data_IF_452540637413
#
_entry.id   IF_452540637413
#
_cell.length_a   1.000
_cell.length_b   1.000
_cell.length_c   1.000
_cell.angle_alpha   90.00
_cell.angle_beta   90.00
_cell.angle_gamma   90.00
#
_symmetry.space_group_name_H-M   'P 1'
#
loop_
_entity.id
_entity.type
_entity.pdbx_description
1 polymer ?
#
# COMPACT_ATOMS: atom_id res chain seq x y z
N UNK A 1 -26.70 -15.36 26.68
CA UNK A 1 -27.33 -14.19 26.75
C UNK A 1 -27.02 -14.20 28.37
N UNK A 2 -25.21 -13.85 28.54
CA UNK A 2 -24.46 -13.14 29.75
C UNK A 2 -24.46 -11.85 30.09
N UNK A 3 -25.24 -10.72 30.55
CA UNK A 3 -25.06 -10.01 31.25
C UNK A 3 -23.77 -9.92 32.24
N UNK A 4 -22.63 -9.80 31.80
CA UNK A 4 -21.50 -9.85 32.50
C UNK A 4 -21.65 -8.60 33.16
N UNK A 5 -21.72 -8.72 34.55
CA UNK A 5 -21.33 -7.39 34.87
C UNK A 5 -19.72 -6.79 34.59
N UNK A 6 -20.13 -5.39 34.54
CA UNK A 6 -19.05 -4.93 34.07
C UNK A 6 -18.14 -4.41 35.20
N UNK A 7 -16.83 -5.19 34.94
CA UNK A 7 -16.05 -5.04 36.33
C UNK A 7 -15.61 -3.45 35.96
N UNK A 8 -15.62 -2.78 37.23
CA UNK A 8 -15.02 -1.47 37.56
C UNK A 8 -13.66 -1.73 37.70
N UNK A 9 -12.89 -0.31 37.13
CA UNK A 9 -11.63 -0.43 37.85
C UNK A 9 -11.07 1.25 37.91
N UNK A 10 -9.67 0.83 38.89
CA UNK A 10 -9.40 2.45 39.20
C UNK A 10 -8.12 2.21 38.75
N UNK A 11 -7.94 3.46 38.14
CA UNK A 11 -6.55 3.85 37.44
C UNK A 11 -5.50 3.95 38.57
N UNK A 12 -4.42 3.93 38.68
CA UNK A 12 -3.51 3.81 39.79
C UNK A 12 -2.72 4.87 39.37
N UNK A 13 -2.90 5.97 37.95
CA UNK A 13 -2.34 6.90 37.60
C UNK A 13 -3.29 8.36 38.29
N UNK A 14 -4.22 8.53 37.56
CA UNK A 14 -5.35 9.44 37.53
C UNK A 14 -6.30 9.15 38.67
N UNK A 15 -6.55 7.91 39.73
CA UNK A 15 -7.32 7.66 40.42
C UNK A 15 -9.32 7.46 40.17
N UNK A 16 -9.36 7.82 38.34
CA UNK A 16 -10.68 7.33 38.19
C UNK A 16 -11.27 6.07 38.02
N UNK A 17 -12.24 5.89 38.41
CA UNK A 17 -13.06 4.85 38.70
C UNK A 17 -14.01 4.99 37.41
N UNK A 18 -13.68 3.96 35.89
CA UNK A 18 -15.04 3.81 34.75
C UNK A 18 -15.00 2.28 35.10
N UNK A 19 -16.16 1.80 34.38
CA UNK A 19 -16.26 0.58 33.31
C UNK A 19 -15.24 -0.16 32.44
N UNK A 20 -15.04 -1.36 32.61
CA UNK A 20 -13.44 -2.18 31.91
C UNK A 20 -14.19 -1.72 30.54
N UNK A 21 -13.18 -0.74 30.04
CA UNK A 21 -13.39 -0.30 27.97
C UNK A 21 -12.34 -0.65 27.33
N UNK A 22 -12.57 -0.58 26.24
CA UNK A 22 -10.84 -0.84 25.34
C UNK A 22 -9.89 -0.10 25.56
N UNK A 23 -9.79 1.38 26.51
CA UNK A 23 -9.04 2.13 26.83
C UNK A 23 -8.37 1.90 28.03
N UNK A 24 -8.68 0.90 28.96
CA UNK A 24 -7.94 0.06 29.90
C UNK A 24 -6.81 -0.74 29.48
N UNK A 25 -5.79 -0.97 30.33
CA UNK A 25 -4.88 -2.07 30.14
C UNK A 25 -5.25 -3.11 31.37
N UNK A 26 -5.82 -4.19 30.99
CA UNK A 26 -6.45 -5.02 32.08
C UNK A 26 -4.77 -5.79 32.15
N UNK A 27 -3.94 -5.65 33.46
CA UNK A 27 -2.94 -6.77 33.67
C UNK A 27 -3.42 -8.33 34.44
N UNK A 28 -2.79 -8.86 34.07
CA UNK A 28 -3.26 -10.50 34.32
C UNK A 28 -2.90 -11.08 35.69
N UNK A 29 -2.23 -10.31 36.27
CA UNK A 29 -2.36 -9.94 37.73
C UNK A 29 -3.68 -10.10 38.66
N UNK A 30 -4.70 -9.85 38.18
CA UNK A 30 -5.98 -9.94 38.63
C UNK A 30 -6.27 -8.46 39.92
N UNK A 31 -5.42 -7.74 40.16
CA UNK A 31 -6.00 -6.49 40.75
C UNK A 31 -7.05 -5.95 40.28
N UNK A 32 -7.35 -5.33 41.28
CA UNK A 32 -8.42 -4.04 40.89
C UNK A 32 -7.82 -2.80 40.34
N UNK A 33 -6.96 -2.31 40.67
CA UNK A 33 -5.86 -1.31 40.18
C UNK A 33 -5.52 -1.54 38.45
N UNK A 34 -6.06 -0.78 37.76
CA UNK A 34 -5.45 -0.82 36.74
C UNK A 34 -5.48 0.02 35.77
N UNK A 35 -4.61 0.27 34.92
CA UNK A 35 -4.34 1.53 34.07
C UNK A 35 -5.03 2.18 32.65
N UNK A 36 -5.47 3.25 32.65
CA UNK A 36 -5.65 3.70 31.48
C UNK A 36 -4.46 4.01 30.06
N UNK A 37 -4.43 2.79 28.84
CA UNK A 37 -3.93 3.28 28.17
C UNK A 37 -2.69 4.98 27.93
N UNK A 38 -3.93 5.58 28.04
CA UNK A 38 -3.43 7.10 28.24
C UNK A 38 -2.53 7.10 29.26
N UNK A 39 -2.74 7.40 30.55
CA UNK A 39 -2.16 7.72 31.06
C UNK A 39 -0.92 6.85 31.23
N UNK A 40 -0.87 5.50 31.42
CA UNK A 40 0.30 4.78 31.23
C UNK A 40 1.45 5.50 30.17
N UNK A 41 1.36 5.74 28.79
CA UNK A 41 1.93 6.23 27.86
C UNK A 41 2.40 7.82 29.19
N UNK A 42 1.60 8.28 29.59
CA UNK A 42 2.25 9.75 29.69
C UNK A 42 3.26 9.47 30.73
N UNK A 43 3.04 8.55 31.88
CA UNK A 43 3.37 8.10 33.00
C UNK A 43 5.19 7.69 32.35
N UNK A 44 5.16 6.68 31.31
CA UNK A 44 6.16 6.14 30.36
C UNK A 44 7.45 7.25 30.06
N UNK A 45 6.66 8.46 29.55
CA UNK A 45 6.93 9.46 28.89
C UNK A 45 8.03 10.34 29.88
N UNK A 46 7.04 10.55 31.00
CA UNK A 46 7.79 11.24 32.22
C UNK A 46 8.95 10.30 32.82
N UNK A 47 9.15 9.24 33.13
CA UNK A 47 9.79 8.32 33.49
C UNK A 47 10.71 8.12 32.62
N UNK A 48 10.83 8.06 31.27
CA UNK A 48 12.03 7.75 30.48
C UNK A 48 12.74 9.46 30.34
N UNK A 49 11.80 10.52 30.36
CA UNK A 49 12.39 12.41 30.71
C UNK A 49 13.42 12.56 31.53
N UNK A 50 12.80 11.98 32.97
CA UNK A 50 13.76 11.93 34.46
C UNK A 50 14.93 11.05 34.13
N UNK A 51 15.18 10.12 33.52
CA UNK A 51 15.97 9.17 33.38
C UNK A 51 17.05 9.83 32.27
N UNK A 52 16.29 10.71 31.30
CA UNK A 52 16.89 10.93 30.32
C UNK A 52 18.15 12.44 31.31
N UNK A 53 17.22 13.10 31.96
CA UNK A 53 17.79 14.39 32.61
C UNK A 53 18.83 13.59 33.43
N UNK A 54 18.47 12.71 34.07
CA UNK A 54 20.11 12.19 35.03
C UNK A 54 21.10 11.63 34.60
N UNK A 55 21.72 12.28 33.49
CA UNK A 55 22.19 11.57 32.79
C UNK A 55 23.22 10.15 32.36
N UNK A 56 22.06 8.90 33.19
CA UNK A 56 22.41 7.91 32.44
C UNK A 56 22.43 7.34 31.37
N UNK A 57 22.64 7.64 30.42
CA UNK A 57 21.99 7.28 28.64
C UNK A 57 23.08 6.17 28.19
N UNK A 58 22.51 5.00 28.70
CA UNK A 58 23.72 3.91 27.62
C UNK A 58 23.32 4.26 26.05
N UNK A 59 25.11 4.10 25.71
CA UNK A 59 25.21 4.22 24.16
C UNK A 59 24.21 3.61 23.34
N UNK A 60 23.84 2.48 23.80
CA UNK A 60 22.64 1.45 22.92
C UNK A 60 21.34 2.55 22.22
N UNK A 61 20.65 3.39 23.60
CA UNK A 61 19.73 4.18 23.18
C UNK A 61 19.91 4.82 22.25
N UNK A 62 21.08 6.07 22.82
CA UNK A 62 21.79 7.32 22.01
C UNK A 62 20.22 8.66 21.92
N UNK A 63 19.38 8.38 22.56
CA UNK A 63 18.39 9.25 23.18
C UNK A 63 18.93 10.42 23.39
N UNK A 64 19.84 11.32 22.61
CA UNK A 64 20.12 12.90 23.16
C UNK A 64 18.97 14.13 23.52
N UNK A 65 17.79 13.67 22.83
CA UNK A 65 16.86 15.07 23.13
C UNK A 65 15.28 14.71 23.65
N UNK A 66 14.60 15.27 23.88
CA UNK A 66 13.10 15.05 24.23
C UNK A 66 12.30 14.89 23.24
N UNK A 67 12.57 15.62 21.72
CA UNK A 67 12.25 15.55 20.44
C UNK A 67 12.51 13.84 20.40
N UNK A 68 13.52 13.52 20.62
CA UNK A 68 13.70 12.16 20.01
C UNK A 68 13.06 10.87 20.60
N UNK A 69 13.06 11.40 22.09
CA UNK A 69 12.11 10.51 23.43
C UNK A 69 10.71 10.44 22.52
N UNK A 70 10.16 11.23 22.57
CA UNK A 70 9.25 11.48 22.16
C UNK A 70 8.57 11.11 20.51
N UNK A 71 9.50 11.00 19.76
CA UNK A 71 9.89 9.46 18.25
C UNK A 71 9.49 8.27 19.06
N UNK A 72 10.73 8.12 19.75
CA UNK A 72 10.24 6.51 19.91
C UNK A 72 9.11 6.34 20.64
N UNK A 73 8.63 6.86 21.68
CA UNK A 73 7.68 6.42 22.64
C UNK A 73 6.31 6.67 21.31
N UNK A 74 6.32 7.23 20.67
CA UNK A 74 5.10 7.38 19.23
C UNK A 74 4.91 6.25 18.87
N UNK A 75 6.46 6.06 18.04
CA UNK A 75 6.61 4.66 17.27
C UNK A 75 6.51 3.25 18.80
N UNK A 76 6.65 3.21 19.67
CA UNK A 76 6.34 1.96 20.60
C UNK A 76 4.51 1.83 20.58
N UNK A 77 3.83 3.19 20.27
CA UNK A 77 2.68 3.43 20.81
C UNK A 77 1.58 3.01 19.38
N UNK A 78 1.97 3.58 18.51
CA UNK A 78 1.18 3.53 16.86
C UNK A 78 0.57 1.92 16.73
N UNK A 79 -0.91 2.19 16.96
CA UNK A 79 -1.04 0.91 16.59
C UNK A 79 -1.85 0.62 15.08
N UNK A 80 -1.28 1.84 14.20
CA UNK A 80 -1.14 1.73 12.54
C UNK A 80 0.22 1.65 12.14
N UNK A 81 0.83 0.78 12.70
CA UNK A 81 2.75 1.72 12.62
C UNK A 81 2.95 0.60 11.04
N UNK A 82 2.05 0.04 10.87
CA UNK A 82 2.49 -1.38 9.33
C UNK A 82 2.09 -0.42 8.31
N UNK A 83 1.23 0.68 8.87
CA UNK A 83 1.34 1.43 7.46
C UNK A 83 2.31 2.35 7.13
N UNK A 84 2.76 2.62 7.74
CA UNK A 84 4.41 3.66 7.08
C UNK A 84 5.39 2.59 7.26
N UNK A 85 5.81 1.00 7.92
CA UNK A 85 6.34 0.54 7.83
C UNK A 85 6.65 -0.62 6.15
N UNK A 86 7.68 -0.78 5.67
CA UNK A 86 8.34 -1.47 4.58
C UNK A 86 7.70 -2.87 5.06
N UNK A 87 6.92 -3.89 3.75
CA UNK A 87 6.99 -5.26 3.94
C UNK A 87 8.49 -6.01 4.21
N UNK A 88 8.22 -6.44 5.38
CA UNK A 88 9.30 -7.06 5.93
C UNK A 88 9.00 -8.95 5.52
N UNK A 89 9.13 -9.77 4.49
CA UNK A 89 8.47 -10.87 4.13
C UNK A 89 9.51 -11.80 4.48
N UNK A 90 10.85 -11.94 5.25
CA UNK A 90 11.70 -12.38 5.66
C UNK A 90 11.41 -12.43 7.51
N UNK A 91 11.11 -11.45 7.97
CA UNK A 91 11.30 -11.24 9.56
C UNK A 91 9.51 -11.83 9.86
N UNK A 92 8.43 -11.90 8.67
CA UNK A 92 6.79 -12.62 8.26
C UNK A 92 7.06 -14.20 8.59
N UNK A 93 8.08 -14.52 7.53
CA UNK A 93 8.41 -15.98 7.38
C UNK A 93 9.29 -16.97 8.73
N UNK A 94 10.17 -15.68 8.97
CA UNK A 94 10.64 -16.54 10.33
C UNK A 94 9.58 -16.28 11.44
N UNK A 95 8.65 -15.87 11.54
CA UNK A 95 7.66 -15.59 12.63
C UNK A 95 6.72 -17.18 11.96
N UNK A 96 6.98 -17.45 11.01
CA UNK A 96 5.81 -18.75 10.97
C UNK A 96 6.97 -20.05 11.34
N UNK A 97 6.35 -21.14 12.54
CA UNK A 97 7.28 -21.97 12.94
C UNK A 97 7.60 -23.37 12.44
N UNK A 98 7.52 -23.15 10.91
CA UNK A 98 7.81 -24.69 10.19
C UNK A 98 8.01 -23.52 9.03
N UNK A 99 8.81 -23.17 8.90
CA UNK A 99 9.93 -22.43 7.93
C UNK A 99 11.18 -22.24 8.28
N UNK A 100 11.81 -22.91 7.80
CA UNK A 100 13.90 -23.15 8.09
C UNK A 100 14.44 -21.55 7.97
N UNK A 101 15.33 -21.65 8.61
CA UNK A 101 16.13 -20.55 8.13
C UNK A 101 16.71 -20.43 6.49
N UNK A 102 16.86 -22.05 6.11
CA UNK A 102 17.33 -22.16 4.71
C UNK A 102 15.98 -21.20 3.44
N UNK A 103 14.59 -21.66 3.53
CA UNK A 103 14.03 -20.80 2.58
C UNK A 103 13.49 -19.60 3.08
N UNK A 104 14.00 -18.77 4.18
CA UNK A 104 13.90 -17.17 4.40
C UNK A 104 14.74 -16.76 3.57
N UNK A 105 16.07 -16.84 3.38
CA UNK A 105 17.29 -16.72 2.45
C UNK A 105 16.34 -16.49 1.22
N UNK A 106 16.15 -17.74 0.44
CA UNK A 106 15.39 -18.05 -0.82
C UNK A 106 14.66 -17.02 -1.62
N UNK A 107 13.49 -16.83 -0.37
CA UNK A 107 12.38 -15.82 -0.36
C UNK A 107 12.93 -14.34 0.00
N UNK A 108 13.91 -13.80 0.98
CA UNK A 108 14.51 -12.73 0.66
C UNK A 108 15.13 -12.21 -0.62
N UNK A 109 15.96 -12.89 -1.22
CA UNK A 109 16.62 -12.88 -2.29
C UNK A 109 15.69 -12.68 -3.70
N UNK A 110 14.55 -13.47 -3.72
CA UNK A 110 13.22 -13.17 -4.43
C UNK A 110 12.67 -11.97 -4.34
N UNK A 111 12.87 -11.56 -3.27
CA UNK A 111 11.74 -9.75 -2.94
C UNK A 111 12.77 -9.39 -3.39
N UNK A 112 14.19 -9.50 -3.12
CA UNK A 112 15.01 -8.17 -3.27
C UNK A 112 14.96 -8.04 -4.95
N UNK A 113 15.36 -8.96 -5.78
CA UNK A 113 15.03 -9.24 -6.83
C UNK A 113 13.68 -8.34 -7.55
N UNK A 114 12.63 -8.91 -6.95
CA UNK A 114 11.08 -8.14 -7.62
C UNK A 114 11.20 -6.68 -7.30
N UNK A 115 11.99 -6.49 -6.15
CA UNK A 115 11.60 -4.79 -6.01
C UNK A 115 12.85 -3.94 -6.97
N UNK A 116 14.04 -4.92 -7.22
CA UNK A 116 15.05 -4.17 -7.97
C UNK A 116 13.95 -4.42 -9.62
N UNK A 117 13.47 -5.19 -10.07
CA UNK A 117 13.18 -5.08 -11.21
C UNK A 117 11.80 -4.10 -11.09
N UNK A 118 10.94 -3.76 -9.99
CA UNK A 118 10.26 -2.98 -10.52
C UNK A 118 10.40 -1.55 -10.08
N UNK A 119 12.07 -1.06 -9.40
CA UNK A 119 12.73 0.18 -9.25
C UNK A 119 12.02 0.55 -7.82
N UNK A 120 11.60 -0.23 -6.50
CA UNK A 120 10.70 0.14 -5.68
C UNK A 120 12.38 -0.16 -5.00
N UNK A 121 12.39 0.97 -4.04
CA UNK A 121 13.29 1.16 -3.29
C UNK A 121 13.40 -0.14 -2.53
N UNK A 122 14.84 -0.67 -2.50
CA UNK A 122 15.40 -1.31 -1.63
C UNK A 122 15.19 -1.08 -0.33
N UNK A 123 14.66 -2.12 1.04
CA UNK A 123 14.32 -1.70 2.19
C UNK A 123 15.75 -1.21 2.47
N UNK A 124 16.00 0.45 2.66
CA UNK A 124 17.11 1.28 2.86
C UNK A 124 17.10 0.67 4.32
N UNK A 125 17.74 0.03 5.13
CA UNK A 125 18.01 -0.36 6.54
C UNK A 125 18.09 1.16 7.01
N UNK A 126 17.50 2.13 6.63
CA UNK A 126 17.32 3.37 6.95
C UNK A 126 17.46 3.29 8.56
N UNK A 127 18.65 3.58 9.29
CA UNK A 127 18.96 3.27 10.52
C UNK A 127 17.87 4.46 11.38
N UNK A 128 17.04 4.47 11.45
CA UNK A 128 15.61 4.52 12.28
C UNK A 128 15.83 4.49 13.42
N UNK A 129 16.21 5.02 14.32
CA UNK A 129 17.01 3.85 15.63
C UNK A 129 15.78 3.63 16.45
N UNK A 130 14.92 4.12 16.04
CA UNK A 130 13.35 4.21 16.45
C UNK A 130 13.25 2.48 17.05
N UNK A 131 13.05 1.72 16.49
CA UNK A 131 13.32 0.37 16.94
C UNK A 131 14.53 -0.17 17.83
N UNK A 132 15.08 0.90 18.62
CA UNK A 132 15.54 0.74 19.69
C UNK A 132 14.69 1.03 21.14
N UNK A 133 13.49 1.07 20.91
CA UNK A 133 12.85 1.63 22.01
C UNK A 133 13.14 1.85 22.66
N UNK A 134 12.76 2.25 24.31
CA UNK A 134 13.67 3.25 25.16
C UNK A 134 13.25 2.41 26.51
N UNK A 135 14.84 3.12 27.02
CA UNK A 135 14.91 2.74 28.21
C UNK A 135 14.26 2.05 29.54
N UNK A 136 13.45 2.56 29.65
CA UNK A 136 12.24 2.20 30.36
C UNK A 136 10.77 1.61 29.39
N UNK A 137 11.05 0.15 29.17
CA UNK A 137 9.35 0.08 28.12
C UNK A 137 8.49 -0.76 29.25
N UNK A 138 8.66 -1.02 30.67
CA UNK A 138 7.28 -1.79 30.91
C UNK A 138 7.21 -1.26 32.64
N UNK A 139 6.55 -1.71 32.87
CA UNK A 139 5.74 -1.17 34.25
C UNK A 139 5.42 -2.04 35.37
N UNK A 140 5.95 -2.27 36.35
CA UNK A 140 5.51 -3.20 37.39
C UNK A 140 3.69 -2.26 38.10
N UNK A 141 2.99 -3.30 38.26
CA UNK A 141 1.85 -3.19 38.86
C UNK A 141 1.77 -2.62 40.47
N UNK A 142 1.02 -1.24 40.54
CA UNK A 142 1.82 -1.07 41.91
C UNK A 142 1.14 -1.38 43.52
N UNK A 143 0.60 -3.05 43.34
CA UNK A 143 -0.23 -3.45 44.32
C UNK A 143 0.64 -4.57 44.60
N UNK A 144 1.17 -5.29 43.21
CA UNK A 144 1.51 -7.03 43.32
C UNK A 144 2.89 -6.90 42.87
N UNK A 145 3.40 -5.83 42.37
CA UNK A 145 4.97 -5.70 41.65
C UNK A 145 4.69 -6.70 40.48
N UNK A 146 4.03 -7.34 40.15
CA UNK A 146 3.90 -7.97 39.09
C UNK A 146 4.36 -7.29 37.57
N UNK A 147 5.71 -7.62 36.93
CA UNK A 147 5.54 -6.95 35.94
C UNK A 147 4.02 -6.90 35.10
N UNK A 148 4.20 -5.86 34.22
CA UNK A 148 2.84 -5.60 33.53
C UNK A 148 3.11 -6.54 32.08
N UNK A 149 2.65 -7.42 31.85
CA UNK A 149 2.99 -7.94 30.82
C UNK A 149 2.78 -6.90 29.37
N UNK A 150 3.78 -6.43 28.69
CA UNK A 150 3.34 -5.32 28.12
C UNK A 150 2.58 -6.12 26.91
N UNK A 151 1.41 -6.50 26.54
CA UNK A 151 0.58 -6.09 25.23
C UNK A 151 1.16 -4.81 24.72
N UNK A 152 1.33 -4.82 23.44
CA UNK A 152 2.28 -3.82 22.68
C UNK A 152 1.21 -2.60 22.94
N UNK A 153 1.48 -1.18 23.12
CA UNK A 153 0.67 -0.39 24.01
C UNK A 153 0.11 0.11 22.65
N UNK A 154 -1.07 -0.67 22.14
CA UNK A 154 -1.43 0.22 21.04
C UNK A 154 -2.55 1.33 21.47
N UNK A 155 -2.22 2.96 20.44
CA UNK A 155 -3.17 3.46 20.34
C UNK A 155 -3.56 3.86 18.84
N UNK A 156 -4.64 3.52 19.18
CA UNK A 156 -5.77 3.77 17.80
C UNK A 156 -6.66 4.99 18.19
N UNK A 157 -6.97 5.93 16.46
CA UNK A 157 -8.02 6.81 16.67
C UNK A 157 -9.89 6.12 16.75
N UNK A 158 -9.86 4.86 16.38
CA UNK A 158 -10.92 4.30 16.35
C UNK A 158 -11.37 4.65 15.26
N UNK A 159 -10.84 5.03 14.42
CA UNK A 159 -11.15 5.50 12.44
C UNK A 159 -11.37 3.78 12.08
N UNK A 160 -12.54 3.32 11.84
CA UNK A 160 -12.77 2.16 10.68
C UNK A 160 -12.30 1.80 9.86
N UNK A 161 -11.93 2.97 8.61
CA UNK A 161 -10.97 3.54 7.91
C UNK A 161 -9.84 2.94 7.87
N UNK A 162 -9.30 3.47 8.95
CA UNK A 162 -7.80 2.96 9.27
C UNK A 162 -7.68 1.72 9.66
N UNK A 163 -8.74 1.21 10.58
CA UNK A 163 -8.46 -0.36 10.77
C UNK A 163 -8.66 -1.20 9.52
N UNK A 164 -9.59 -1.03 8.86
CA UNK A 164 -9.79 -1.71 7.75
C UNK A 164 -8.27 -1.74 6.92
N UNK A 165 -7.86 -0.51 6.39
CA UNK A 165 -6.38 -0.16 5.90
C UNK A 165 -5.46 -0.96 6.30
N UNK A 166 -5.76 -1.23 8.02
CA UNK A 166 -4.74 -1.96 8.61
C UNK A 166 -4.96 -3.59 8.46
N UNK A 167 -5.75 -4.37 8.36
CA UNK A 167 -6.21 -4.92 8.32
C UNK A 167 -6.35 -5.84 6.65
N UNK A 168 -6.17 -4.90 6.06
CA UNK A 168 -5.67 -5.23 4.25
C UNK A 168 -4.26 -5.33 4.21
N UNK A 169 -3.44 -4.61 5.29
CA UNK A 169 -1.97 -4.70 4.97
C UNK A 169 -1.30 -5.82 5.34
N UNK A 170 -2.06 -6.07 6.61
CA UNK A 170 -1.94 -7.52 7.89
C UNK A 170 -2.16 -8.93 6.40
N UNK A 171 -2.94 -8.46 5.54
CA UNK A 171 -3.97 -9.65 5.16
C UNK A 171 -2.76 -9.93 3.91
N UNK A 172 -1.97 -8.63 3.42
CA UNK A 172 -1.57 -8.50 2.21
C UNK A 172 -0.02 -8.80 2.38
N UNK A 173 0.16 -9.00 3.43
CA UNK A 173 1.78 -9.40 4.23
C UNK A 173 1.99 -10.66 4.06
N UNK A 174 0.77 -11.43 4.44
CA UNK A 174 0.91 -12.75 5.09
C UNK A 174 -0.22 -13.60 2.95
N UNK A 175 -0.30 -12.85 2.08
CA UNK A 175 -0.48 -13.11 1.06
C UNK A 175 0.70 -13.30 0.61
N UNK A 176 1.64 -12.15 0.58
CA UNK A 176 2.54 -11.71 -0.57
C UNK A 176 3.34 -13.27 -0.06
N UNK A 177 3.43 -13.44 1.14
CA UNK A 177 4.19 -14.92 1.67
C UNK A 177 4.03 -16.23 0.96
N UNK A 178 2.80 -16.44 1.15
CA UNK A 178 1.91 -17.68 0.37
C UNK A 178 2.28 -17.18 -0.71
N UNK A 179 2.02 -16.30 -1.69
CA UNK A 179 1.85 -16.04 -3.29
C UNK A 179 3.42 -16.51 -4.00
N UNK A 180 4.65 -16.17 -2.63
CA UNK A 180 6.15 -16.11 -2.82
C UNK A 180 6.33 -17.91 -2.74
N UNK A 181 6.15 -18.63 -2.17
CA UNK A 181 5.80 -19.87 -1.70
C UNK A 181 5.34 -20.69 -3.07
N UNK A 182 4.07 -19.64 -3.37
CA UNK A 182 3.21 -21.04 -4.30
C UNK A 182 3.95 -20.58 -5.77
N UNK A 183 4.27 -19.15 -6.15
CA UNK A 183 5.10 -19.15 -7.04
C UNK A 183 6.28 -19.88 -7.50
N UNK A 184 7.07 -20.00 -6.41
CA UNK A 184 8.72 -20.71 -6.59
C UNK A 184 8.30 -22.24 -6.31
N UNK A 185 7.14 -22.83 -6.57
CA UNK A 185 6.77 -24.40 -6.57
C UNK A 185 6.16 -24.58 -7.70
N UNK A 186 5.10 -23.49 -8.63
CA UNK A 186 5.00 -23.38 -9.78
C UNK A 186 5.82 -22.84 -10.97
N UNK A 187 4.87 -23.57 -12.15
CA UNK A 187 5.07 -22.29 -13.31
C UNK A 187 4.93 -21.15 -13.64
N UNK A 188 5.75 -20.45 -13.08
CA UNK A 188 5.39 -18.96 -13.25
C UNK A 188 4.73 -18.11 -14.63
N UNK A 189 5.76 -18.82 -15.50
CA UNK A 189 5.52 -18.53 -16.57
C UNK A 189 3.53 -18.27 -17.50
N UNK A 190 3.15 -19.76 -17.11
CA UNK A 190 2.54 -20.18 -17.26
C UNK A 190 1.09 -19.22 -16.48
N UNK A 191 0.99 -18.78 -15.26
CA UNK A 191 0.40 -18.59 -14.40
C UNK A 191 0.41 -16.86 -15.07
N UNK A 192 1.49 -16.28 -15.48
CA UNK A 192 1.70 -14.94 -16.22
C UNK A 192 0.87 -14.84 -17.17
N UNK A 193 0.84 -15.76 -18.21
CA UNK A 193 0.37 -15.63 -19.41
C UNK A 193 -1.12 -16.02 -19.05
N UNK A 194 -1.51 -17.06 -18.60
CA UNK A 194 -3.06 -16.66 -17.98
C UNK A 194 -3.76 -15.53 -17.33
N UNK A 195 -2.73 -14.83 -16.52
CA UNK A 195 -3.32 -13.78 -16.05
C UNK A 195 -3.33 -12.54 -16.50
N UNK A 196 -2.57 -12.39 -17.90
CA UNK A 196 -2.06 -11.20 -18.75
C UNK A 196 -3.31 -11.38 -19.69
N UNK A 197 -4.08 -12.46 -20.34
CA UNK A 197 -5.07 -12.98 -21.20
C UNK A 197 -6.31 -12.48 -20.37
N UNK A 198 -6.51 -12.99 -19.25
CA UNK A 198 -7.82 -12.99 -18.38
C UNK A 198 -7.53 -10.99 -17.96
N UNK A 199 -6.80 -10.13 -18.03
CA UNK A 199 -6.74 -8.68 -18.01
C UNK A 199 -6.93 -8.30 -19.49
N UNK A 200 -6.35 -8.73 -20.41
CA UNK A 200 -6.66 -8.08 -21.68
C UNK A 200 -8.61 -8.64 -21.73
N UNK A 201 -8.95 -9.82 -21.38
CA UNK A 201 -10.47 -10.34 -21.64
C UNK A 201 -11.35 -9.07 -20.98
N UNK A 202 -10.71 -8.27 -19.57
CA UNK A 202 -11.01 -7.36 -19.05
C UNK A 202 -11.73 -6.47 -19.56
N UNK A 203 -10.38 -5.47 -20.38
CA UNK A 203 -10.61 -4.63 -21.07
C UNK A 203 -11.43 -4.74 -22.30
N UNK A 204 -10.41 -5.36 -23.55
CA UNK A 204 -11.36 -5.86 -24.73
C UNK A 204 -12.12 -7.05 -24.57
N UNK A 205 -13.31 -6.18 -25.18
CA UNK A 205 -14.65 -7.56 -25.36
C UNK A 205 -14.24 -8.71 -26.55
N UNK A 206 -14.27 -9.66 -26.30
CA UNK A 206 -13.99 -10.81 -27.78
C UNK A 206 -13.72 -10.60 -29.03
N UNK A 207 -14.40 -9.70 -29.68
CA UNK A 207 -14.37 -9.51 -31.48
C UNK A 207 -12.93 -8.94 -31.29
N UNK A 208 -13.18 -7.36 -30.32
CA UNK A 208 -11.82 -6.95 -30.60
C UNK A 208 -10.41 -7.50 -30.51
N UNK A 209 -10.48 -8.22 -29.02
CA UNK A 209 -9.11 -8.97 -28.42
C UNK A 209 -9.09 -9.88 -29.69
N UNK A 210 -9.81 -10.71 -30.26
CA UNK A 210 -9.26 -11.86 -31.40
C UNK A 210 -8.78 -10.80 -32.96
N UNK A 211 -9.01 -10.04 -33.27
CA UNK A 211 -8.46 -8.90 -34.30
C UNK A 211 -7.44 -8.19 -33.77
N UNK A 212 -7.51 -7.79 -32.39
CA UNK A 212 -5.79 -8.03 -31.81
C UNK A 212 -5.00 -8.71 -31.75
N UNK A 213 -4.99 -10.16 -31.41
CA UNK A 213 -4.50 -10.92 -31.39
C UNK A 213 -4.54 -11.81 -32.68
N UNK A 214 -5.24 -11.46 -33.58
CA UNK A 214 -5.29 -12.51 -34.87
C UNK A 214 -5.66 -13.88 -34.76
N UNK A 215 -6.29 -14.17 -33.79
CA UNK A 215 -6.71 -15.58 -33.34
C UNK A 215 -7.95 -15.51 -33.67
N UNK A 216 -8.43 -16.85 -33.49
CA UNK A 216 -10.09 -17.44 -34.11
C UNK A 216 -11.05 -17.26 -32.78
N UNK A 217 -10.40 -17.68 -31.88
CA UNK A 217 -10.96 -17.32 -30.44
C UNK A 217 -9.92 -17.62 -29.38
N UNK A 218 -9.96 -16.80 -28.40
CA UNK A 218 -9.21 -16.36 -27.23
C UNK A 218 -9.05 -17.75 -26.60
N UNK A 219 -10.13 -18.50 -26.45
CA UNK A 219 -9.81 -19.60 -25.31
C UNK A 219 -9.14 -21.06 -26.16
N UNK A 220 -8.64 -20.39 -27.07
CA UNK A 220 -7.42 -21.64 -27.60
C UNK A 220 -5.94 -21.06 -27.15
N UNK A 221 -5.95 -20.06 -27.05
CA UNK A 221 -5.11 -19.55 -26.38
C UNK A 221 -4.98 -20.24 -24.79
N UNK A 222 -5.65 -20.14 -24.10
CA UNK A 222 -5.89 -21.06 -22.74
C UNK A 222 -5.56 -22.73 -22.73
N UNK A 223 -5.75 -23.06 -24.17
CA UNK A 223 -5.35 -24.57 -24.03
C UNK A 223 -3.52 -24.60 -24.79
N UNK A 224 -3.22 -23.52 -25.44
CA UNK A 224 -1.81 -23.51 -26.21
C UNK A 224 -0.79 -22.72 -24.90
N UNK A 225 -1.47 -22.26 -24.07
CA UNK A 225 -0.36 -22.16 -22.47
C UNK A 225 -0.57 -22.80 -21.62
N UNK A 226 -0.83 -24.19 -21.73
CA UNK A 226 -0.94 -25.50 -21.09
C UNK A 226 0.56 -26.25 -21.13
N UNK A 227 1.04 -26.17 -22.29
CA UNK A 227 1.81 -26.70 -23.08
C UNK A 227 2.88 -26.32 -23.57
N UNK A 228 4.36 -26.68 -23.41
CA UNK A 228 5.30 -25.97 -23.94
C UNK A 228 4.85 -25.50 -25.16
N UNK A 229 4.86 -26.98 -25.89
CA UNK A 229 4.33 -27.07 -27.54
C UNK A 229 3.55 -26.17 -28.20
N UNK A 230 2.35 -25.90 -27.40
CA UNK A 230 1.36 -24.86 -27.65
C UNK A 230 1.66 -23.57 -27.77
N UNK A 231 2.69 -23.52 -26.53
CA UNK A 231 3.31 -21.79 -26.53
C UNK A 231 4.04 -21.75 -27.38
N UNK A 232 4.81 -22.46 -27.95
CA UNK A 232 5.71 -22.38 -29.00
C UNK A 232 4.86 -21.67 -30.43
N UNK A 233 3.99 -22.67 -30.70
CA UNK A 233 3.02 -22.57 -31.90
C UNK A 233 2.27 -21.11 -31.87
N UNK A 234 2.49 -20.15 -30.96
CA UNK A 234 1.33 -19.02 -31.05
C UNK A 234 2.31 -18.14 -32.12
N UNK A 235 2.01 -17.55 -32.36
CA UNK A 235 2.45 -15.94 -33.05
C UNK A 235 3.36 -15.19 -32.21
N UNK A 236 4.47 -14.56 -32.43
CA UNK A 236 5.45 -13.80 -31.84
C UNK A 236 4.89 -12.97 -31.13
N UNK A 237 4.36 -12.03 -32.57
CA UNK A 237 3.06 -10.63 -31.79
C UNK A 237 2.35 -11.04 -30.80
N UNK A 238 1.27 -12.18 -30.88
CA UNK A 238 0.63 -12.50 -29.96
C UNK A 238 1.36 -12.36 -28.28
N UNK A 239 2.38 -13.58 -28.59
CA UNK A 239 2.99 -13.74 -27.68
C UNK A 239 3.66 -12.21 -26.87
N UNK A 240 3.93 -11.41 -27.49
CA UNK A 240 4.66 -10.20 -27.11
C UNK A 240 3.08 -9.00 -26.53
N UNK A 241 2.10 -9.18 -27.41
CA UNK A 241 0.85 -8.24 -26.87
C UNK A 241 0.59 -9.19 -25.35
N UNK A 242 0.57 -10.43 -25.14
CA UNK A 242 0.25 -10.89 -23.93
C UNK A 242 1.07 -10.71 -22.74
N UNK A 243 2.37 -11.08 -23.33
CA UNK A 243 3.60 -11.07 -22.38
C UNK A 243 3.40 -9.62 -22.00
N UNK A 244 3.50 -9.00 -22.87
CA UNK A 244 4.10 -7.28 -22.53
C UNK A 244 3.08 -6.85 -21.42
N UNK A 245 1.22 -6.98 -21.53
CA UNK A 245 0.90 -6.57 -20.84
C UNK A 245 0.38 -6.41 -19.43
N UNK A 246 0.51 -7.50 -18.48
CA UNK A 246 1.02 -6.62 -17.45
C UNK A 246 2.28 -6.19 -17.07
N UNK A 247 3.16 -6.04 -17.77
CA UNK A 247 4.52 -5.38 -17.55
C UNK A 247 3.90 -3.89 -18.05
N UNK A 248 3.22 -3.61 -19.30
CA UNK A 248 2.76 -2.04 -19.21
C UNK A 248 1.91 -1.77 -18.26
N UNK A 249 1.04 -2.37 -17.78
CA UNK A 249 0.14 -2.15 -16.65
C UNK A 249 1.39 -1.59 -15.32
N UNK A 250 1.97 -2.28 -14.81
CA UNK A 250 3.37 -2.44 -14.27
C UNK A 250 3.80 -1.22 -14.46
N UNK A 251 4.65 -0.68 -15.72
CA UNK A 251 5.06 0.54 -16.33
C UNK A 251 4.32 1.93 -15.87
N UNK A 252 2.94 2.01 -15.89
CA UNK A 252 2.03 2.70 -15.76
C UNK A 252 2.20 3.74 -14.42
N UNK A 253 3.04 2.88 -13.66
CA UNK A 253 2.52 3.23 -11.93
C UNK A 253 4.30 3.20 -11.61
N UNK A 254 5.27 2.58 -12.45
CA UNK A 254 6.63 2.81 -11.85
C UNK A 254 7.39 3.56 -13.30
N UNK A 255 7.49 5.12 -13.08
CA UNK A 255 7.97 6.12 -13.45
C UNK A 255 9.74 5.76 -13.71
N UNK A 256 10.43 5.26 -12.73
CA UNK A 256 11.65 4.80 -12.23
C UNK A 256 12.04 3.64 -12.72
N UNK A 257 11.38 2.51 -13.20
CA UNK A 257 11.85 1.36 -13.46
C UNK A 257 12.33 1.46 -14.65
N UNK A 258 13.08 0.40 -15.47
CA UNK A 258 13.92 -0.05 -16.44
C UNK A 258 12.55 -0.31 -17.30
N UNK A 259 11.54 -0.74 -17.25
CA UNK A 259 10.14 -0.65 -17.54
C UNK A 259 9.39 0.40 -17.73
N UNK A 260 10.20 1.82 -17.59
CA UNK A 260 9.46 3.07 -17.65
C UNK A 260 9.08 3.25 -19.65
N UNK A 261 9.69 2.62 -20.08
CA UNK A 261 10.19 2.91 -21.95
C UNK A 261 9.07 1.65 -22.16
N UNK A 262 8.76 0.52 -21.57
CA UNK A 262 8.03 0.49 -22.07
C UNK A 262 6.28 0.09 -22.21
N UNK A 263 6.19 1.69 -21.09
CA UNK A 263 4.96 2.55 -21.38
C UNK A 263 4.66 2.95 -22.89
N UNK A 264 5.64 3.38 -23.29
CA UNK A 264 5.63 3.73 -25.13
C UNK A 264 5.93 2.54 -26.15
N UNK A 265 6.31 1.72 -25.81
CA UNK A 265 6.33 0.63 -26.72
C UNK A 265 5.03 -0.38 -26.22
N UNK A 266 4.39 -0.69 -25.95
CA UNK A 266 3.55 -1.79 -25.85
C UNK A 266 1.61 -0.67 -26.28
N UNK A 267 1.74 0.29 -26.25
CA UNK A 267 0.60 1.14 -27.25
C UNK A 267 1.52 1.17 -28.60
N UNK A 268 2.16 1.68 -28.87
CA UNK A 268 2.64 1.52 -30.25
C UNK A 268 2.59 -0.07 -30.69
N UNK A 269 2.49 -1.17 -30.35
CA UNK A 269 2.61 -2.72 -30.79
C UNK A 269 1.27 -2.70 -30.99
N UNK A 270 0.27 -2.50 -30.23
CA UNK A 270 -1.08 -2.26 -30.13
C UNK A 270 -1.44 -1.72 -31.22
N UNK A 271 -1.38 -0.49 -31.34
CA UNK A 271 -2.00 0.64 -32.83
C UNK A 271 -1.40 0.36 -34.09
N UNK A 272 -0.13 0.10 -34.07
CA UNK A 272 0.60 -0.13 -35.45
C UNK A 272 -0.51 -1.66 -36.09
N UNK A 273 -1.07 -2.08 -35.10
CA UNK A 273 -1.75 -3.63 -36.26
C UNK A 273 -3.56 -3.36 -35.91
N UNK A 274 -3.98 -2.01 -35.29
CA UNK A 274 -4.70 -1.34 -35.18
C UNK A 274 -5.60 -0.55 -36.20
N UNK A 275 -4.56 0.09 -36.99
CA UNK A 275 -4.65 0.93 -38.10
C UNK A 275 -6.11 1.36 -38.83
N UNK A 276 -6.28 0.18 -38.98
CA UNK A 276 -7.73 -0.08 -39.71
C UNK A 276 -8.87 0.27 -39.12
N UNK A 277 -9.04 0.31 -37.63
CA UNK A 277 -10.09 0.69 -36.66
C UNK A 277 -9.67 1.95 -35.93
N UNK A 278 -10.45 3.11 -36.79
CA UNK A 278 -10.32 4.17 -36.05
C UNK A 278 -10.87 4.65 -34.67
N UNK A 279 -11.83 4.11 -34.42
CA UNK A 279 -12.15 4.28 -32.71
C UNK A 279 -10.93 3.58 -31.64
N UNK A 280 -10.61 2.24 -31.75
CA UNK A 280 -9.64 1.73 -31.00
C UNK A 280 -8.36 2.79 -31.17
N UNK A 281 -7.57 3.37 -32.43
CA UNK A 281 -7.00 3.97 -32.04
C UNK A 281 -6.62 5.56 -31.44
N UNK A 282 -7.62 6.12 -31.96
CA UNK A 282 -8.16 7.35 -31.31
C UNK A 282 -7.85 7.01 -29.68
N UNK A 283 -9.08 6.33 -29.29
CA UNK A 283 -9.04 5.66 -27.56
C UNK A 283 -7.76 5.34 -26.87
N UNK A 284 -6.34 4.96 -27.63
CA UNK A 284 -5.65 4.38 -27.23
C UNK A 284 -4.69 5.67 -27.60
N UNK A 285 -4.48 6.74 -28.08
CA UNK A 285 -3.63 7.53 -28.53
C UNK A 285 -4.40 8.71 -27.32
N UNK A 286 -5.71 9.03 -27.15
CA UNK A 286 -6.15 10.00 -25.87
C UNK A 286 -5.76 9.09 -24.58
N UNK A 287 -5.55 7.73 -23.92
CA UNK A 287 -5.00 6.70 -22.97
C UNK A 287 -3.84 7.52 -22.88
N UNK A 288 -2.94 7.39 -23.49
CA UNK A 288 -1.40 7.54 -23.56
C UNK A 288 -1.43 9.66 -23.25
N UNK A 289 -1.96 10.11 -24.18
CA UNK A 289 -1.99 11.53 -23.71
C UNK A 289 -2.72 11.68 -22.40
N UNK A 290 -3.10 11.04 -21.85
CA UNK A 290 -3.92 11.08 -20.49
C UNK A 290 -3.10 10.52 -19.27
N UNK A 291 -2.07 9.21 -19.78
CA UNK A 291 -1.23 8.66 -18.78
C UNK A 291 0.34 9.81 -18.96
N UNK A 292 0.22 10.50 -20.03
CA UNK A 292 1.49 11.62 -20.04
C UNK A 292 0.93 12.85 -19.30
N UNK A 293 -0.23 13.43 -18.86
CA UNK A 293 -0.83 14.21 -17.91
C UNK A 293 -1.07 13.85 -16.92
N UNK A 294 -1.52 12.77 -16.75
CA UNK A 294 -1.68 12.33 -15.15
C UNK A 294 -0.83 13.27 -14.55
N UNK A 295 0.48 12.64 -14.18
CA UNK A 295 1.79 12.70 -13.43
C UNK A 295 1.60 14.33 -12.81
N UNK A 296 1.67 14.79 -14.23
CA UNK A 296 1.77 16.37 -14.21
C UNK A 296 1.03 17.29 -13.64
N UNK A 297 -0.41 17.08 -13.40
CA UNK A 297 -1.90 17.48 -12.96
C UNK A 297 -1.78 17.00 -11.76
N UNK A 298 -2.36 15.85 -11.66
CA UNK A 298 -2.59 14.86 -10.36
C UNK A 298 -1.49 14.52 -9.56
N UNK A 299 -0.27 14.03 -9.37
CA UNK A 299 0.77 14.12 -8.79
C UNK A 299 1.52 15.44 -8.16
N UNK A 300 1.26 16.10 -8.85
CA UNK A 300 1.49 17.42 -8.94
C UNK A 300 1.05 18.36 -7.71
N UNK A 301 -0.74 18.02 -7.99
CA UNK A 301 -1.31 18.86 -6.89
C UNK A 301 -1.77 17.76 -5.93
N UNK A 302 -1.58 16.27 -5.99
CA UNK A 302 -1.86 15.82 -4.70
C UNK A 302 -0.44 16.02 -3.70
N UNK A 303 0.56 16.21 -4.31
CA UNK A 303 2.08 16.22 -3.35
C UNK A 303 1.92 17.32 -3.08
N UNK A 304 1.29 18.93 -3.49
CA UNK A 304 1.59 20.42 -3.10
C UNK A 304 0.17 19.98 -1.67
N UNK A 305 -0.75 19.23 -1.81
CA UNK A 305 -1.66 18.94 -0.74
C UNK A 305 -0.94 18.58 0.35
N UNK A 306 -0.49 16.96 0.48
CA UNK A 306 0.13 16.25 1.05
C UNK A 306 1.44 17.15 1.56
N UNK A 307 2.38 18.08 0.79
CA UNK A 307 3.29 18.66 1.87
C UNK A 307 3.29 19.75 2.58
N UNK A 308 2.12 20.15 2.26
CA UNK A 308 1.16 21.70 3.14
C UNK A 308 0.82 20.53 4.56
N UNK A 309 -0.04 19.19 4.34
CA UNK A 309 0.25 18.67 5.65
C UNK A 309 1.00 18.23 6.56
N UNK A 310 1.88 17.45 5.70
CA UNK A 310 3.08 16.73 6.61
C UNK A 310 4.26 17.90 7.10
N UNK A 311 4.27 19.08 6.53
CA UNK A 311 4.44 20.12 7.30
C UNK A 311 3.76 20.91 8.59
N UNK A 312 2.74 20.44 8.58
CA UNK A 312 1.63 20.87 9.39
C UNK A 312 2.22 19.87 10.96
N UNK A 313 1.72 18.59 10.06
CA UNK A 313 1.87 17.31 11.18
C UNK A 313 3.06 17.19 11.98
N UNK A 314 4.19 17.14 10.97
CA UNK A 314 5.49 16.68 11.50
C UNK A 314 5.57 15.50 11.82
N UNK A 315 5.11 14.36 11.07
CA UNK A 315 5.00 13.03 11.40
C UNK A 315 6.21 12.30 12.54
N UNK A 316 6.14 11.72 13.11
CA UNK A 316 7.16 11.32 14.06
C UNK A 316 8.24 10.37 13.45
N UNK A 317 7.89 9.83 12.37
CA UNK A 317 9.00 8.74 11.47
C UNK A 317 9.51 8.95 10.46
N UNK A 318 9.08 10.45 9.96
CA UNK A 318 10.01 11.84 9.28
C UNK A 318 11.20 12.02 10.15
N UNK A 319 12.71 12.20 9.23
CA UNK A 319 13.57 12.69 9.74
C UNK A 319 13.90 13.93 10.01
N UNK A 320 14.39 14.75 11.77
CA UNK A 320 14.41 16.12 11.28
C UNK A 320 15.00 17.05 10.19
N UNK A 321 15.90 16.35 9.37
CA UNK A 321 16.65 16.66 7.93
C UNK A 321 15.70 16.81 6.89
N UNK A 322 14.94 16.19 6.90
CA UNK A 322 13.65 15.69 5.83
C UNK A 322 12.73 17.12 6.03
N UNK A 323 12.84 17.30 7.51
CA UNK A 323 11.72 18.67 7.75
C UNK A 323 12.44 19.96 7.16
N UNK A 324 13.55 19.92 7.62
CA UNK A 324 14.46 21.18 6.77
C UNK A 324 14.25 21.84 5.36
N UNK A 325 14.68 20.10 4.63
CA UNK A 325 14.73 20.13 3.39
C UNK A 325 13.56 20.42 2.76
N UNK A 326 11.78 20.05 3.25
CA UNK A 326 10.89 20.49 2.77
C UNK A 326 9.83 21.77 3.32
N UNK A 327 11.15 22.65 4.12
CA UNK A 327 11.00 24.25 3.96
C UNK A 327 12.09 24.88 3.08
N UNK A 328 13.08 23.92 2.70
CA UNK A 328 14.05 24.94 1.99
C UNK A 328 13.88 24.27 0.19
N UNK A 329 12.79 23.79 0.08
CA UNK A 329 12.34 23.46 -1.65
C UNK A 329 13.52 22.72 -2.36
N UNK A 330 14.36 22.10 -1.24
CA UNK A 330 15.58 21.42 -2.45
C UNK A 330 15.36 20.31 -3.01
N UNK A 331 14.71 20.10 -4.14
CA UNK A 331 14.33 19.32 -4.86
C UNK A 331 15.07 17.67 -4.93
N UNK A 332 16.39 17.77 -4.82
CA UNK A 332 17.48 16.88 -5.03
C UNK A 332 16.39 15.67 -3.75
N UNK A 333 15.55 16.18 -2.54
CA UNK A 333 15.54 14.96 -1.47
C UNK A 333 13.96 14.56 -1.79
N UNK A 334 13.21 15.71 -2.32
CA UNK A 334 11.62 15.14 -2.97
C UNK A 334 11.42 14.31 -4.32
N UNK A 335 12.73 13.90 -4.89
CA UNK A 335 12.84 13.44 -6.06
C UNK A 335 12.93 12.23 -6.12
N UNK A 336 13.07 11.10 -5.10
CA UNK A 336 12.82 9.83 -5.05
C UNK A 336 11.96 8.98 -4.55
N UNK A 337 10.55 9.60 -4.09
CA UNK A 337 9.53 9.07 -3.79
C UNK A 337 8.08 9.42 -4.19
N UNK A 338 7.25 9.17 -4.34
CA UNK A 338 5.90 9.85 -4.03
C UNK A 338 5.44 10.49 -2.57
N UNK A 339 5.38 11.12 -2.36
CA UNK A 339 5.01 11.98 -0.72
C UNK A 339 3.75 11.33 -0.51
N UNK A 340 2.66 11.15 -1.15
CA UNK A 340 1.94 10.04 -0.42
C UNK A 340 1.78 9.24 -0.35
N UNK A 341 2.79 8.27 -0.86
CA UNK A 341 3.54 7.13 -0.19
C UNK A 341 4.11 6.86 0.87
N UNK A 342 5.14 8.35 1.49
CA UNK A 342 5.70 8.53 2.65
C UNK A 342 4.69 7.85 3.86
N UNK A 343 3.58 8.62 4.13
CA UNK A 343 2.50 8.33 4.91
C UNK A 343 1.96 7.41 5.14
N UNK A 344 1.33 6.46 4.19
CA UNK A 344 0.96 5.54 3.35
C UNK A 344 1.75 4.35 2.44
N UNK A 345 2.57 4.01 3.32
CA UNK A 345 3.70 2.95 2.10
C UNK A 345 2.50 1.92 1.28
N UNK A 346 3.21 2.25 0.10
CA UNK A 346 2.96 0.99 -1.02
C UNK A 346 3.76 -0.20 -0.65
N UNK A 347 3.25 -1.12 -0.53
CA UNK A 347 3.92 -2.41 -0.59
C UNK A 347 4.08 -2.95 -2.19
N UNK A 348 5.23 -3.79 -2.66
CA UNK A 348 4.98 -4.79 -4.34
C UNK A 348 3.94 -5.16 -4.11
N UNK A 349 3.23 -6.00 -2.83
CA UNK A 349 2.31 -6.86 -3.05
C UNK A 349 0.96 -5.75 -3.39
N UNK A 350 0.68 -4.93 -2.76
CA UNK A 350 -0.13 -3.89 -2.90
C UNK A 350 -0.41 -3.67 -4.40
N UNK A 351 0.70 -2.92 -5.18
CA UNK A 351 0.75 -2.96 -6.15
C UNK A 351 0.50 -3.86 -7.33
N UNK A 352 1.05 -5.34 -7.31
CA UNK A 352 0.54 -6.47 -7.75
C UNK A 352 -0.69 -6.83 -8.16
N UNK A 353 -1.36 -6.76 -6.64
CA UNK A 353 -2.69 -6.61 -6.75
C UNK A 353 -3.64 -5.79 -7.13
N UNK A 354 -3.17 -5.01 -7.15
CA UNK A 354 -4.00 -3.38 -7.45
C UNK A 354 -3.67 -3.56 -9.11
N UNK A 355 -2.54 -3.82 -9.73
CA UNK A 355 -2.18 -4.17 -11.57
C UNK A 355 -3.06 -5.31 -11.97
N UNK A 356 -3.35 -6.73 -10.98
CA UNK A 356 -4.41 -7.32 -11.38
C UNK A 356 -5.37 -7.40 -11.06
N UNK A 357 -6.31 -6.60 -10.18
CA UNK A 357 -7.82 -6.12 -10.29
C UNK A 357 -8.00 -5.26 -10.65
N UNK A 358 -7.39 -4.14 -10.89
CA UNK A 358 -7.57 -2.83 -11.78
C UNK A 358 -8.30 -3.23 -13.16
N UNK A 359 -7.94 -3.71 -13.83
CA UNK A 359 -8.62 -4.28 -15.32
C UNK A 359 -10.27 -4.63 -15.13
N UNK A 360 -10.31 -5.52 -13.80
CA UNK A 360 -11.58 -5.87 -13.49
C UNK A 360 -12.57 -5.02 -13.11
N UNK A 361 -12.15 -4.46 -12.40
CA UNK A 361 -13.04 -2.60 -11.57
C UNK A 361 -13.20 -1.99 -12.60
N UNK A 362 -11.71 -1.78 -13.81
CA UNK A 362 -12.78 -0.99 -14.31
C UNK A 362 -13.85 -1.60 -15.62
N UNK A 363 -13.71 -2.51 -15.98
CA UNK A 363 -14.78 -3.21 -16.41
C UNK A 363 -16.06 -3.44 -16.00
N UNK A 364 -15.99 -3.46 -14.35
CA UNK A 364 -17.72 -3.37 -13.45
C UNK A 364 -17.92 -1.84 -13.92
N UNK A 365 -16.89 -0.71 -13.60
CA UNK A 365 -17.40 0.55 -13.37
C UNK A 365 -18.07 0.81 -14.36
N UNK A 366 -17.60 0.37 -15.78
CA UNK A 366 -17.72 0.40 -17.20
C UNK A 366 -19.02 0.16 -17.07
N UNK A 367 -19.98 -1.27 -17.01
CA UNK A 367 -20.81 -2.60 -17.21
C UNK A 367 -21.63 -1.58 -16.38
N UNK A 368 -21.72 -1.71 -15.09
CA UNK A 368 -22.50 -0.70 -13.91
C UNK A 368 -22.86 0.68 -13.96
N UNK A 369 -21.97 1.25 -13.91
CA UNK A 369 -22.47 2.86 -13.88
C UNK A 369 -21.93 3.74 -14.87
N UNK A 370 -21.07 3.71 -16.01
CA UNK A 370 -20.61 4.56 -17.16
C UNK A 370 -22.02 3.86 -18.17
N UNK A 371 -22.14 2.50 -18.35
CA UNK A 371 -23.01 2.60 -19.40
C UNK A 371 -24.57 3.10 -19.03
N UNK A 372 -25.03 3.28 -18.04
CA UNK A 372 -25.91 3.92 -17.47
C UNK A 372 -25.81 5.52 -17.61
N UNK A 373 -25.04 6.08 -18.23
CA UNK A 373 -24.90 7.42 -18.53
C UNK A 373 -24.88 8.10 -20.01
N UNK A 374 -26.21 8.27 -20.47
CA UNK A 374 -26.40 8.09 -21.92
C UNK A 374 -25.43 9.29 -22.85
N UNK A 375 -25.04 10.03 -22.00
CA UNK A 375 -24.09 11.00 -22.26
C UNK A 375 -22.99 10.70 -23.02
N UNK A 376 -22.43 9.56 -22.31
CA UNK A 376 -21.18 8.98 -22.49
C UNK A 376 -21.22 8.11 -24.19
N UNK A 377 -22.12 6.96 -23.93
CA UNK A 377 -22.19 6.49 -25.32
C UNK A 377 -22.74 7.24 -26.19
N UNK A 378 -23.33 8.52 -26.36
CA UNK A 378 -24.06 9.08 -27.57
C UNK A 378 -22.50 10.31 -27.59
N UNK A 379 -21.81 10.28 -26.68
CA UNK A 379 -20.13 11.25 -27.08
C UNK A 379 -19.21 9.88 -28.34
N UNK A 380 -19.84 8.82 -27.48
CA UNK A 380 -18.80 8.00 -28.28
C UNK A 380 -19.71 7.97 -29.56
N UNK A 381 -20.37 7.58 -30.15
CA UNK A 381 -21.01 7.68 -31.00
C UNK A 381 -21.15 8.68 -32.07
N UNK A 382 -21.03 10.07 -31.74
CA UNK A 382 -20.59 11.07 -32.06
C UNK A 382 -19.29 11.33 -32.74
N UNK A 383 -18.09 10.76 -32.20
CA UNK A 383 -16.96 10.93 -32.54
C UNK A 383 -16.76 9.76 -33.55
N UNK A 384 -17.08 8.72 -33.33
CA UNK A 384 -17.03 7.44 -34.33
C UNK A 384 -18.37 7.01 -34.78
N UNK A 385 -19.17 7.43 -35.79
CA UNK A 385 -20.39 7.02 -36.25
C UNK A 385 -20.31 5.30 -36.74
N UNK A 386 -19.42 4.81 -36.87
CA UNK A 386 -18.87 3.95 -37.91
C UNK A 386 -18.61 2.54 -36.97
N UNK A 387 -18.64 2.82 -35.59
CA UNK A 387 -17.92 1.91 -34.31
C UNK A 387 -19.11 0.58 -33.97
N UNK A 388 -18.35 -0.02 -33.85
CA UNK A 388 -18.81 -1.36 -33.46
C UNK A 388 -19.62 -1.21 -32.41
N UNK A 389 -20.58 -2.32 -31.72
CA UNK A 389 -20.96 -2.11 -30.25
C UNK A 389 -19.88 -2.70 -29.17
N UNK A 390 -19.12 -3.66 -29.38
CA UNK A 390 -17.79 -4.00 -28.81
C UNK A 390 -16.57 -2.82 -28.84
N UNK A 391 -16.62 -2.39 -30.00
CA UNK A 391 -15.59 -1.15 -29.78
C UNK A 391 -15.77 0.03 -29.53
N UNK A 392 -17.38 0.28 -28.74
CA UNK A 392 -18.07 1.37 -27.87
C UNK A 392 -17.83 0.63 -26.77
N UNK A 393 -17.96 -0.81 -25.85
CA UNK A 393 -17.68 -1.41 -24.99
C UNK A 393 -16.00 -1.40 -24.52
N UNK A 394 -15.56 -1.76 -25.58
CA UNK A 394 -13.35 -1.47 -25.11
C UNK A 394 -13.04 0.11 -24.76
N UNK A 395 -13.82 1.06 -25.38
CA UNK A 395 -13.76 2.48 -25.12
C UNK A 395 -14.06 2.92 -23.50
N UNK A 396 -15.51 1.99 -23.16
CA UNK A 396 -15.94 2.45 -21.93
C UNK A 396 -15.37 1.61 -21.32
N UNK A 397 -14.82 0.49 -21.21
CA UNK A 397 -13.77 -0.42 -20.42
C UNK A 397 -12.76 0.42 -19.91
N UNK A 398 -12.22 1.05 -20.87
CA UNK A 398 -10.82 2.05 -20.62
C UNK A 398 -11.02 3.63 -19.86
N UNK A 399 -12.12 3.78 -20.62
CA UNK A 399 -13.20 5.00 -19.86
C UNK A 399 -13.26 4.32 -18.09
N UNK A 400 -13.70 3.61 -17.98
CA UNK A 400 -13.73 2.92 -16.47
C UNK A 400 -12.23 2.38 -15.64
N UNK A 401 -11.51 2.40 -16.21
CA UNK A 401 -9.67 1.88 -15.66
C UNK A 401 -9.58 3.25 -15.05
N UNK A 402 -9.83 4.39 -16.51
CA UNK A 402 -9.24 5.52 -15.73
C UNK A 402 -9.96 6.35 -14.62
N UNK A 403 -11.74 6.05 -14.24
CA UNK A 403 -12.30 6.55 -12.97
C UNK A 403 -11.46 5.42 -12.42
N UNK A 404 -11.57 4.36 -11.95
CA UNK A 404 -10.82 3.44 -11.16
C UNK A 404 -9.67 4.11 -10.64
N UNK A 405 -8.37 4.44 -11.34
CA UNK A 405 -7.46 5.53 -10.92
C UNK A 405 -7.74 6.47 -10.11
N UNK A 406 -8.24 7.03 -10.83
CA UNK A 406 -8.95 8.41 -9.91
C UNK A 406 -9.88 8.41 -8.57
N UNK A 407 -10.35 7.59 -8.76
CA UNK A 407 -11.08 6.90 -7.61
C UNK A 407 -9.97 6.58 -6.49
N UNK A 408 -9.10 5.65 -6.59
CA UNK A 408 -7.92 4.88 -6.29
C UNK A 408 -7.49 6.47 -5.54
N UNK A 409 -6.62 7.12 -6.14
CA UNK A 409 -5.92 7.83 -5.59
C UNK A 409 -6.57 9.17 -4.70
N UNK A 410 -7.65 9.61 -5.22
CA UNK A 410 -8.85 10.27 -4.40
C UNK A 410 -9.05 9.52 -2.60
N UNK A 411 -8.97 8.55 -2.84
CA UNK A 411 -9.60 7.73 -1.78
C UNK A 411 -8.17 7.51 -0.66
N UNK A 412 -6.86 7.27 -1.79
CA UNK A 412 -6.16 7.06 -1.11
C UNK A 412 -5.36 8.66 -0.31
N UNK A 413 -5.47 9.70 -0.79
CA UNK A 413 -5.53 11.06 -0.25
C UNK A 413 -6.09 11.53 0.96
N UNK A 414 -7.62 10.99 1.10
CA UNK A 414 -8.15 11.40 2.07
C UNK A 414 -8.15 9.89 3.46
N UNK A 415 -7.38 8.73 3.16
CA UNK A 415 -6.93 7.76 3.80
C UNK A 415 -5.22 8.80 4.33
N UNK A 416 -4.80 9.35 3.57
CA UNK A 416 -3.02 9.81 4.26
C UNK A 416 -3.68 10.90 4.84
N UNK A 417 -4.55 12.05 4.43
CA UNK A 417 -5.27 12.97 5.76
C UNK A 417 -5.55 12.63 7.16
N UNK A 418 -6.61 11.37 6.67
CA UNK A 418 -7.28 10.94 8.35
C UNK A 418 -5.65 10.39 9.36
N UNK A 419 -4.88 9.86 8.39
CA UNK A 419 -4.12 9.07 9.29
C UNK A 419 -2.86 9.98 9.63
N UNK A 420 -3.13 11.72 9.20
CA UNK A 420 -2.05 12.44 9.21
C UNK A 420 -2.77 13.20 10.65
N UNK A 421 -4.02 13.76 10.36
CA UNK A 421 -4.88 14.02 11.70
C UNK A 421 -4.51 12.93 12.96
N UNK A 422 -4.79 11.57 12.84
CA UNK A 422 -4.62 10.54 13.64
C UNK A 422 -3.32 11.20 14.58
N UNK A 423 -2.13 11.12 13.79
CA UNK A 423 -0.84 11.42 14.04
C UNK A 423 -0.40 12.63 14.93
N UNK A 424 -1.34 13.33 14.59
CA UNK A 424 -1.66 15.03 15.22
C UNK A 424 -2.21 14.93 16.04
N UNK A 425 -2.78 14.03 16.58
CA UNK A 425 -3.45 14.32 17.84
C UNK A 425 -2.86 13.30 19.05
N UNK A 426 -2.28 12.04 18.17
CA UNK A 426 -1.69 11.53 19.32
C UNK A 426 -0.56 12.17 19.55
N UNK A 427 0.45 12.75 18.53
CA UNK A 427 1.60 13.53 18.84
C UNK A 427 1.23 14.55 19.96
N UNK A 428 0.35 15.23 19.74
CA UNK A 428 -0.14 16.53 20.47
C UNK A 428 -0.22 15.75 22.08
N UNK A 429 -0.96 14.68 22.13
CA UNK A 429 -1.09 14.03 23.41
C UNK A 429 -0.28 13.51 24.08
N UNK A 430 1.20 13.41 23.58
CA UNK A 430 2.70 13.02 24.53
C UNK A 430 3.05 14.46 24.66
N UNK A 431 3.03 15.46 24.26
CA UNK A 431 3.38 16.90 24.28
C UNK A 431 2.82 17.41 25.24
N UNK A 432 0.98 17.10 26.13
CA UNK A 432 0.89 18.03 26.87
C UNK A 432 1.12 17.23 28.06
N UNK A 433 2.39 17.29 28.31
CA UNK A 433 3.08 16.40 29.86
C UNK A 433 4.40 17.08 29.77
#
# INVERSE_FOLDING_TARGET
MLMGLRKQYTCWICLEESNANGSYIVHDCGCNLQVHKRCLIKWLFTLNKKRLDGYDINDFYKINTVRELKRRICYLVDGNRILHEDMNTVETIQSLPVVGQTWASFICVTDLAIRAILGLSTPKYRSHELWRGVPIESVECPQCKKKVLARPLQYTSGSPVLFLLRLTKQVNRYAAVIFLCVASSTNIVKWWLKCALWQLRCIMPESVLRKALKVTTTRALDVYFNSMTGFRSIDQHTKLLVLGFPIYLASLRFSKSLFAHLRFLYPFLLVKHQLTNGLLAKVSSYTELLVLFYPLLFDTLSNSIVNRWLAKSQPYFLEPKWNAAVHDYSFEYADEADQADLVIKSTWCDIFIENLIWPWLGKQISSKILSRIGWIANCLTSICPEATPDECEYAMNVFGCVAVVLGKDLIRLYLTFRRLKELEAFQDFISDT
#
